data_IF_688128471764
#
_entry.id   IF_688128471764
#
_cell.length_a   1.000
_cell.length_b   1.000
_cell.length_c   1.000
_cell.angle_alpha   90.00
_cell.angle_beta   90.00
_cell.angle_gamma   90.00
#
_symmetry.space_group_name_H-M   'P 1'
#
loop_
_entity.id
_entity.type
_entity.pdbx_description
1 polymer ?
#
# COMPACT_ATOMS: atom_id res chain seq x y z
N UNK A 1 4.54 6.08 31.75
CA UNK A 1 5.09 4.55 31.17
C UNK A 1 5.02 4.37 29.59
N UNK A 2 3.99 4.72 28.75
CA UNK A 2 4.00 5.03 27.87
C UNK A 2 5.31 5.14 26.61
N UNK A 3 5.93 6.21 27.10
CA UNK A 3 6.98 7.20 27.03
C UNK A 3 8.08 6.69 26.84
N UNK A 4 8.68 5.90 27.93
CA UNK A 4 9.37 4.68 28.28
C UNK A 4 9.79 3.32 27.58
N UNK A 5 8.53 3.50 26.82
CA UNK A 5 8.13 2.27 26.28
C UNK A 5 8.16 2.32 24.33
N UNK A 6 8.04 3.42 24.17
CA UNK A 6 7.89 4.22 23.12
C UNK A 6 9.97 3.90 22.72
N UNK A 7 10.46 4.99 23.77
CA UNK A 7 11.76 5.04 23.76
C UNK A 7 12.29 3.58 23.72
N UNK A 8 12.16 2.87 24.30
CA UNK A 8 13.21 1.52 23.94
C UNK A 8 12.83 0.28 23.19
N UNK A 9 11.54 1.28 21.99
CA UNK A 9 11.10 0.71 21.04
C UNK A 9 11.56 1.35 19.82
N UNK A 10 12.28 2.46 19.50
CA UNK A 10 13.05 4.03 18.97
C UNK A 10 14.71 3.28 19.11
N UNK A 11 14.90 2.71 20.06
CA UNK A 11 16.26 2.32 20.55
C UNK A 11 16.49 0.66 19.58
N UNK A 12 15.83 0.41 19.86
CA UNK A 12 15.07 -1.16 19.14
C UNK A 12 15.29 -1.31 18.05
N UNK A 13 14.42 0.01 17.33
CA UNK A 13 14.55 -0.03 15.67
C UNK A 13 15.70 1.07 15.35
N UNK A 14 16.10 1.84 16.10
CA UNK A 14 17.56 2.10 15.73
C UNK A 14 18.53 1.04 15.81
N UNK A 15 18.87 0.25 16.35
CA UNK A 15 19.75 -0.99 16.41
C UNK A 15 19.34 -2.14 15.41
N UNK A 16 18.01 -2.31 15.00
CA UNK A 16 17.51 -3.38 13.50
C UNK A 16 17.86 -2.16 12.39
N UNK A 17 18.41 -1.03 12.13
CA UNK A 17 18.62 -0.48 10.98
C UNK A 17 20.17 0.10 11.22
N UNK A 18 20.70 0.06 12.43
CA UNK A 18 22.69 0.65 12.11
C UNK A 18 23.34 -0.25 11.76
N UNK A 19 22.69 -1.71 11.89
CA UNK A 19 23.56 -3.02 11.61
C UNK A 19 23.59 -3.86 10.75
N UNK A 20 23.10 -3.35 8.93
CA UNK A 20 23.47 -4.22 8.21
C UNK A 20 23.79 -3.56 6.33
N UNK A 21 24.82 -2.60 6.84
CA UNK A 21 25.23 -2.01 5.54
C UNK A 21 26.18 -3.44 4.65
N UNK A 22 25.32 -3.92 3.74
CA UNK A 22 26.25 -4.03 2.25
C UNK A 22 26.22 -5.86 2.28
N UNK A 23 26.31 -6.73 2.88
CA UNK A 23 26.72 -8.13 2.46
C UNK A 23 25.67 -9.51 2.51
N UNK A 24 24.39 -9.45 2.85
CA UNK A 24 23.60 -10.63 3.33
C UNK A 24 22.30 -9.93 2.67
N UNK A 25 22.05 -11.04 1.68
CA UNK A 25 20.50 -10.83 1.41
C UNK A 25 19.69 -11.95 2.50
N UNK A 26 20.31 -12.66 3.46
CA UNK A 26 19.26 -13.43 4.16
C UNK A 26 19.30 -12.42 5.70
N UNK A 27 19.71 -11.25 5.50
CA UNK A 27 18.91 -9.91 6.72
C UNK A 27 17.72 -9.36 6.77
N UNK A 28 16.33 -9.53 5.60
CA UNK A 28 15.47 -8.84 5.42
C UNK A 28 14.58 -9.40 6.62
N UNK A 29 15.18 -8.56 7.31
CA UNK A 29 13.71 -9.72 9.01
C UNK A 29 12.57 -8.24 8.84
N UNK A 30 11.20 -9.44 8.82
CA UNK A 30 9.83 -8.49 9.00
C UNK A 30 9.28 -8.86 10.22
N UNK A 31 9.17 -7.59 11.00
CA UNK A 31 8.77 -7.22 12.33
C UNK A 31 7.29 -7.58 12.76
N UNK A 32 7.09 -8.61 12.52
CA UNK A 32 5.52 -9.44 12.77
C UNK A 32 4.98 -8.15 13.88
N UNK A 33 5.62 -8.65 15.09
CA UNK A 33 5.01 -7.83 16.28
C UNK A 33 4.37 -6.02 15.92
N UNK A 34 5.54 -5.62 15.08
CA UNK A 34 5.15 -4.08 14.75
C UNK A 34 4.50 -4.41 13.88
N UNK A 35 3.82 -5.05 12.85
CA UNK A 35 2.92 -5.12 11.88
C UNK A 35 1.83 -5.07 12.16
N UNK A 36 1.34 -6.09 13.37
CA UNK A 36 0.30 -6.49 14.16
C UNK A 36 0.14 -5.37 15.00
N UNK A 37 0.99 -4.84 15.85
CA UNK A 37 0.60 -3.02 16.68
C UNK A 37 -0.07 -2.29 15.69
N UNK A 38 0.42 -2.03 14.77
CA UNK A 38 -0.11 -1.29 13.64
C UNK A 38 -1.30 -1.43 12.86
N UNK A 39 -1.53 -2.69 12.35
CA UNK A 39 -2.61 -3.22 11.90
C UNK A 39 -4.02 -2.65 13.19
N UNK A 40 -3.29 -3.19 14.17
CA UNK A 40 -4.40 -3.15 15.10
C UNK A 40 -4.86 -2.02 15.97
N UNK A 41 -3.75 -0.62 15.46
CA UNK A 41 -3.93 0.55 15.85
C UNK A 41 -4.92 1.84 14.41
N UNK A 42 -4.74 0.87 13.24
CA UNK A 42 -5.23 1.41 12.44
C UNK A 42 -6.73 0.72 12.38
N UNK A 43 -6.92 -0.69 12.56
CA UNK A 43 -8.34 -1.23 12.93
C UNK A 43 -8.83 -0.01 14.13
N UNK A 44 -8.09 -0.03 14.86
CA UNK A 44 -8.83 0.82 16.14
C UNK A 44 -9.29 2.67 15.98
N UNK A 45 -8.48 3.24 15.02
CA UNK A 45 -8.96 4.70 14.18
C UNK A 45 -10.26 4.29 13.76
N UNK A 46 -10.17 3.41 12.56
CA UNK A 46 -11.19 3.04 12.04
C UNK A 46 -12.56 2.42 12.85
N UNK A 47 -12.76 2.06 13.98
CA UNK A 47 -13.61 1.74 14.77
C UNK A 47 -14.01 3.03 15.43
N UNK A 48 -13.17 4.03 15.62
CA UNK A 48 -13.51 5.41 16.50
C UNK A 48 -14.38 5.99 15.50
N UNK A 49 -14.28 5.87 13.98
CA UNK A 49 -14.74 7.19 13.14
C UNK A 49 -16.19 7.90 13.27
N UNK A 50 -16.80 8.45 13.29
CA UNK A 50 -18.09 9.28 13.65
C UNK A 50 -18.44 8.72 12.46
N UNK A 51 -20.06 8.00 12.56
CA UNK A 51 -20.96 7.38 11.89
C UNK A 51 -20.98 8.33 10.26
N UNK A 52 -20.94 9.77 10.01
CA UNK A 52 -20.49 10.27 9.03
C UNK A 52 -19.33 10.06 8.05
N UNK A 53 -18.15 9.77 8.75
CA UNK A 53 -17.24 9.34 7.98
C UNK A 53 -16.82 8.05 8.11
N UNK A 54 -17.43 7.06 8.79
CA UNK A 54 -17.41 5.30 9.05
C UNK A 54 -17.47 4.87 7.36
N UNK A 55 -16.87 3.75 7.03
CA UNK A 55 -16.80 3.19 5.80
C UNK A 55 -16.90 1.87 5.55
N UNK A 56 -17.80 1.06 5.03
CA UNK A 56 -18.03 -0.52 5.30
C UNK A 56 -16.56 -0.71 4.34
N UNK A 57 -16.07 -2.08 4.34
CA UNK A 57 -15.33 -2.93 3.39
C UNK A 57 -15.65 -3.40 2.05
N UNK A 58 -16.92 -3.79 2.27
CA UNK A 58 -17.71 -3.62 1.29
C UNK A 58 -18.98 -2.89 0.96
N UNK A 59 -19.20 -1.96 -0.36
CA UNK A 59 -20.59 -1.10 -0.26
C UNK A 59 -19.96 0.12 -0.35
N UNK A 60 -20.85 1.24 -0.46
CA UNK A 60 -20.42 2.55 -0.83
C UNK A 60 -19.98 3.02 0.27
N UNK A 61 -19.15 4.13 0.41
CA UNK A 61 -18.57 4.88 1.28
C UNK A 61 -19.63 6.38 1.27
N UNK A 62 -20.03 7.16 1.91
CA UNK A 62 -21.20 8.43 2.06
C UNK A 62 -20.37 9.64 1.87
N UNK A 63 -19.54 9.99 0.83
CA UNK A 63 -18.95 11.50 0.54
C UNK A 63 -17.51 11.47 0.60
N UNK A 64 -17.06 12.35 -0.02
CA UNK A 64 -15.72 12.30 -0.63
C UNK A 64 -14.79 12.51 0.57
N UNK A 65 -14.78 12.62 1.64
CA UNK A 65 -13.95 12.89 2.84
C UNK A 65 -14.01 11.01 3.45
N UNK A 66 -14.96 10.54 3.60
CA UNK A 66 -15.25 9.17 3.79
C UNK A 66 -14.75 8.11 2.60
N UNK A 67 -14.30 8.27 1.21
CA UNK A 67 -13.47 8.06 0.48
C UNK A 67 -12.17 8.16 0.88
N UNK A 68 -11.88 9.24 0.82
CA UNK A 68 -10.62 9.76 1.12
C UNK A 68 -10.35 9.04 2.45
N UNK A 69 -10.87 8.41 3.53
CA UNK A 69 -10.57 7.98 4.59
C UNK A 69 -10.29 6.55 4.44
N UNK A 70 -11.26 5.98 3.68
CA UNK A 70 -11.21 4.15 2.88
C UNK A 70 -10.00 4.68 2.26
N UNK A 71 -9.69 5.11 1.22
CA UNK A 71 -8.37 5.47 0.49
C UNK A 71 -7.04 5.53 0.78
N UNK A 72 -6.85 6.01 2.03
CA UNK A 72 -6.02 6.59 3.36
C UNK A 72 -5.82 5.10 4.16
N UNK A 73 -7.02 4.43 4.75
CA UNK A 73 -6.33 3.31 5.44
C UNK A 73 -6.34 1.84 4.58
N UNK A 74 -6.34 1.84 3.61
CA UNK A 74 -5.39 0.91 2.74
C UNK A 74 -4.55 1.38 1.95
N UNK A 75 -4.10 2.19 1.95
CA UNK A 75 -2.81 2.92 1.42
C UNK A 75 -1.85 2.62 2.90
N UNK A 76 -2.29 3.11 3.47
CA UNK A 76 -1.72 2.63 5.31
C UNK A 76 -1.63 0.35 5.33
N UNK A 77 -2.30 0.43 5.57
CA UNK A 77 -2.58 -1.30 5.99
C UNK A 77 -1.45 -1.86 4.60
N UNK A 78 -1.45 -1.82 3.27
CA UNK A 78 -0.55 -1.79 1.91
C UNK A 78 0.79 -1.76 2.94
N UNK A 79 1.27 -0.57 3.15
CA UNK A 79 2.40 -0.15 3.97
C UNK A 79 2.91 -0.63 4.43
N UNK A 80 2.24 -1.22 5.52
CA UNK A 80 2.86 -1.68 6.83
C UNK A 80 2.68 -2.90 6.81
N UNK A 81 2.06 -4.15 5.76
CA UNK A 81 2.62 -5.21 4.82
C UNK A 81 3.31 -5.29 3.89
N UNK A 82 3.94 -4.30 3.54
CA UNK A 82 4.88 -4.09 2.27
C UNK A 82 6.46 -4.75 2.64
N UNK A 83 6.75 -4.68 3.75
CA UNK A 83 8.01 -5.38 3.85
C UNK A 83 8.00 -6.96 4.26
N UNK A 84 6.64 -7.41 4.42
CA UNK A 84 6.19 -8.89 4.42
C UNK A 84 6.32 -9.64 2.72
N UNK A 85 5.85 -8.55 2.14
CA UNK A 85 4.88 -9.14 0.93
C UNK A 85 7.11 -8.78 -0.14
N UNK A 86 7.56 -7.81 0.14
CA UNK A 86 9.14 -7.73 -0.53
C UNK A 86 9.82 -8.94 0.08
N UNK A 87 10.33 -9.31 1.17
CA UNK A 87 10.64 -10.60 1.77
C UNK A 87 10.36 -11.67 1.21
N UNK A 88 9.19 -11.86 1.16
CA UNK A 88 8.53 -13.39 0.71
C UNK A 88 8.55 -13.54 -0.40
N UNK A 89 9.11 -12.28 -1.54
CA UNK A 89 9.59 -11.86 -2.91
C UNK A 89 11.15 -12.45 -3.08
N UNK A 90 11.59 -11.97 -2.20
CA UNK A 90 13.58 -11.85 -2.72
C UNK A 90 14.02 -12.87 -2.05
N UNK A 91 13.25 -13.65 -0.94
CA UNK A 91 13.82 -14.69 -0.52
C UNK A 91 12.78 -16.15 -0.70
N UNK A 92 12.17 -16.08 -1.36
CA UNK A 92 11.17 -17.20 -1.69
C UNK A 92 10.17 -17.92 -0.59
N UNK A 93 10.22 -17.19 0.51
CA UNK A 93 10.49 -17.77 1.82
C UNK A 93 8.27 -17.95 1.95
N UNK A 94 8.10 -19.05 2.04
CA UNK A 94 7.09 -19.83 2.28
C UNK A 94 6.09 -19.71 3.81
N UNK A 95 7.02 -19.22 4.49
CA UNK A 95 6.41 -19.44 6.02
C UNK A 95 4.80 -18.87 6.04
N UNK A 96 3.99 -19.48 6.72
CA UNK A 96 2.66 -19.07 7.15
C UNK A 96 2.20 -17.63 7.11
N UNK A 97 3.25 -17.20 8.53
CA UNK A 97 3.14 -16.08 8.88
C UNK A 97 3.30 -14.93 7.47
N UNK A 98 4.70 -14.86 6.95
CA UNK A 98 5.03 -14.21 5.70
C UNK A 98 3.39 -14.11 4.79
N UNK A 99 3.44 -15.27 4.22
CA UNK A 99 2.42 -15.13 2.81
C UNK A 99 1.12 -14.64 3.41
N UNK A 100 0.77 -14.70 4.87
CA UNK A 100 -0.29 -14.61 5.21
C UNK A 100 -0.45 -12.63 5.52
N UNK A 101 0.67 -12.44 5.78
CA UNK A 101 0.84 -11.03 5.13
C UNK A 101 1.38 -10.53 4.23
N UNK A 102 1.84 -10.95 3.12
CA UNK A 102 1.98 -11.01 1.87
C UNK A 102 1.00 -10.86 1.24
N UNK A 103 -0.21 -11.28 1.42
CA UNK A 103 -1.38 -11.68 0.83
C UNK A 103 -2.55 -10.38 1.79
N UNK A 104 -2.04 -10.03 2.42
CA UNK A 104 -2.22 -9.04 3.24
C UNK A 104 -2.13 -7.50 2.53
N UNK A 105 -1.17 -7.35 2.10
CA UNK A 105 -0.38 -6.27 1.55
C UNK A 105 -1.09 -6.24 0.11
N UNK A 106 -0.88 -7.73 -0.76
CA UNK A 106 -1.57 -7.42 -2.02
C UNK A 106 -3.02 -6.99 -2.19
N UNK A 107 -3.92 -7.33 -1.44
CA UNK A 107 -5.22 -6.80 -0.92
C UNK A 107 -5.63 -5.68 -0.25
N UNK A 108 -5.02 -5.43 0.11
CA UNK A 108 -4.78 -3.84 0.46
C UNK A 108 -4.60 -2.82 -0.95
N UNK A 109 -3.65 -3.20 -1.51
CA UNK A 109 -3.34 -2.43 -2.61
C UNK A 109 -4.21 -3.13 -3.77
N UNK A 110 -5.02 -4.18 -3.94
CA UNK A 110 -6.08 -3.86 -4.74
C UNK A 110 -7.48 -3.10 -4.30
N UNK A 111 -7.97 -3.13 -3.05
CA UNK A 111 -8.70 -2.30 -2.30
C UNK A 111 -8.45 -0.59 -2.37
N UNK A 112 -6.98 -0.39 -2.03
CA UNK A 112 -6.30 0.99 -2.04
C UNK A 112 -6.91 1.32 -3.46
N UNK A 113 -6.55 0.84 -4.33
CA UNK A 113 -6.73 1.79 -6.16
C UNK A 113 -8.46 1.46 -6.26
N UNK A 114 -9.26 0.55 -6.09
CA UNK A 114 -10.64 0.79 -6.27
C UNK A 114 -11.10 1.80 -4.87
N UNK A 115 -10.92 1.70 -3.99
CA UNK A 115 -11.18 3.16 -3.53
C UNK A 115 -10.42 4.61 -4.37
N UNK A 116 -9.51 4.60 -4.92
CA UNK A 116 -8.93 5.73 -5.63
C UNK A 116 -9.87 6.14 -6.95
N UNK A 117 -9.90 4.57 -7.22
CA UNK A 117 -11.30 4.87 -8.60
C UNK A 117 -12.33 5.60 -8.37
N UNK A 118 -12.79 4.91 -7.21
CA UNK A 118 -14.41 5.83 -6.60
C UNK A 118 -14.18 7.19 -6.48
N UNK A 119 -12.98 7.22 -5.68
CA UNK A 119 -12.45 9.01 -5.35
C UNK A 119 -12.41 9.74 -6.50
N UNK A 120 -11.71 9.18 -7.26
CA UNK A 120 -11.51 9.85 -8.30
C UNK A 120 -12.68 10.02 -9.80
N UNK A 121 -13.13 9.33 -9.50
CA UNK A 121 -14.75 9.09 -9.94
C UNK A 121 -15.53 10.84 -10.76
N UNK A 122 -15.10 11.27 -9.98
CA UNK A 122 -15.53 12.53 -9.45
C UNK A 122 -14.31 14.08 -9.28
N UNK A 123 -14.95 15.31 -10.17
CA UNK A 123 -13.99 16.01 -9.82
C UNK A 123 -13.37 16.61 -8.11
N UNK A 124 -12.49 16.60 -8.01
CA UNK A 124 -12.01 16.36 -6.40
C UNK A 124 -11.72 18.00 -6.02
N UNK A 125 -11.66 18.53 -4.89
CA UNK A 125 -11.17 19.40 -4.75
C UNK A 125 -10.25 19.47 -3.80
N UNK A 126 -9.51 18.66 -3.47
CA UNK A 126 -8.96 18.22 -2.02
C UNK A 126 -7.51 19.00 -2.14
N UNK A 127 -6.78 19.63 -0.85
CA UNK A 127 -5.41 19.94 -0.71
C UNK A 127 -4.42 18.88 -0.94
N UNK A 128 -4.78 17.99 -1.09
CA UNK A 128 -3.97 16.73 -1.01
C UNK A 128 -4.15 15.42 -2.19
N UNK A 129 -4.33 15.91 -3.50
CA UNK A 129 -4.92 15.53 -4.62
C UNK A 129 -3.54 15.03 -4.96
N UNK A 130 -2.17 15.51 -5.29
CA UNK A 130 -0.85 15.54 -5.75
C UNK A 130 -0.01 14.15 -5.31
N UNK A 131 -0.67 14.24 -3.82
CA UNK A 131 -0.02 13.56 -2.74
C UNK A 131 -0.53 11.86 -2.94
N UNK A 132 -2.12 11.89 -3.16
CA UNK A 132 -2.53 10.85 -3.55
C UNK A 132 -2.36 10.14 -4.34
N UNK A 133 -2.14 10.85 -5.85
CA UNK A 133 -1.48 10.59 -7.06
C UNK A 133 -0.44 10.13 -7.26
N UNK A 134 0.80 10.68 -6.36
CA UNK A 134 1.96 10.09 -6.01
C UNK A 134 2.14 8.57 -4.88
N UNK A 135 1.51 8.32 -4.04
CA UNK A 135 0.95 7.12 -3.11
C UNK A 135 0.74 5.97 -4.56
N UNK A 136 -0.45 6.51 -5.35
CA UNK A 136 -1.00 5.72 -5.96
C UNK A 136 0.11 5.44 -7.39
N UNK A 137 0.96 6.11 -7.75
CA UNK A 137 2.12 5.27 -7.87
C UNK A 137 3.00 4.78 -7.69
N UNK A 138 3.71 5.18 -6.56
CA UNK A 138 4.72 4.45 -6.07
C UNK A 138 4.27 3.30 -5.43
N UNK A 139 2.94 3.02 -5.02
CA UNK A 139 2.67 1.78 -4.81
C UNK A 139 2.54 1.23 -5.80
N UNK A 140 1.75 1.25 -6.80
CA UNK A 140 1.78 0.42 -7.68
C UNK A 140 3.24 -0.09 -8.78
N UNK A 141 3.81 0.68 -8.78
CA UNK A 141 5.13 0.58 -9.04
C UNK A 141 5.85 -0.25 -8.25
N UNK A 142 5.96 -0.61 -7.04
CA UNK A 142 6.42 -1.44 -6.11
C UNK A 142 5.43 -2.94 -6.40
N UNK A 143 4.15 -2.58 -6.82
CA UNK A 143 3.73 -4.27 -6.92
C UNK A 143 3.83 -4.40 -8.53
N UNK A 144 4.31 -3.96 -9.69
CA UNK A 144 5.00 -4.35 -10.47
C UNK A 144 6.22 -5.12 -10.36
N UNK A 145 6.74 -4.78 -10.05
CA UNK A 145 8.23 -5.69 -9.30
C UNK A 145 7.23 -6.99 -8.93
N UNK A 146 6.94 -7.01 -8.18
CA UNK A 146 6.40 -8.47 -7.20
C UNK A 146 5.46 -8.97 -8.54
N UNK A 147 4.57 -8.82 -9.14
CA UNK A 147 4.03 -9.66 -10.40
C UNK A 147 5.19 -10.03 -11.14
N UNK A 148 5.89 -9.19 -11.54
CA UNK A 148 7.64 -9.65 -12.37
C UNK A 148 8.28 -10.84 -11.59
N UNK A 149 8.55 -11.11 -10.29
CA UNK A 149 9.04 -12.50 -9.64
C UNK A 149 8.18 -13.61 -9.78
N UNK A 150 6.68 -13.57 -10.33
CA UNK A 150 6.41 -14.57 -10.36
C UNK A 150 5.40 -15.40 -9.14
N UNK A 151 5.51 -14.79 -8.21
CA UNK A 151 4.92 -15.64 -6.70
C UNK A 151 3.71 -15.73 -6.93
N UNK A 152 3.31 -16.65 -6.03
CA UNK A 152 1.91 -17.35 -6.15
C UNK A 152 0.95 -16.79 -5.00
N UNK A 153 1.24 -15.61 -4.61
CA UNK A 153 0.81 -14.40 -3.92
C UNK A 153 -0.87 -13.96 -4.35
N UNK A 154 -1.72 -14.65 -4.68
CA UNK A 154 -3.32 -14.15 -4.95
C UNK A 154 -3.33 -13.27 -6.54
N UNK A 155 -2.15 -13.15 -6.98
CA UNK A 155 -1.68 -12.10 -8.09
C UNK A 155 -3.09 -12.13 -9.24
N UNK A 156 -3.69 -12.68 -9.56
CA UNK A 156 -4.68 -12.66 -10.27
C UNK A 156 -5.66 -11.69 -10.48
N UNK A 157 -5.45 -10.87 -9.08
CA UNK A 157 -6.15 -9.50 -9.02
C UNK A 157 -5.89 -8.22 -9.16
N UNK A 158 -4.29 -8.42 -9.18
CA UNK A 158 -3.09 -7.58 -9.71
C UNK A 158 -3.88 -6.88 -11.00
N UNK A 159 -4.33 -7.65 -12.14
CA UNK A 159 -4.01 -6.96 -13.11
C UNK A 159 -5.10 -6.00 -13.49
N UNK A 160 -6.45 -6.20 -12.96
CA UNK A 160 -7.19 -4.98 -12.90
C UNK A 160 -6.63 -4.13 -12.26
N UNK A 161 -6.44 -4.15 -10.70
CA UNK A 161 -5.66 -2.71 -10.42
C UNK A 161 -4.62 -1.94 -10.56
N UNK A 162 -3.87 -2.56 -11.38
CA UNK A 162 -2.29 -1.65 -12.68
C UNK A 162 -3.98 -1.12 -13.44
N UNK A 163 -4.71 -2.07 -14.27
CA UNK A 163 -5.70 -1.26 -15.09
C UNK A 163 -6.07 0.02 -14.48
N UNK A 164 -6.62 -0.01 -13.26
CA UNK A 164 -7.41 1.11 -12.80
C UNK A 164 -6.54 1.98 -12.25
N UNK A 165 -5.34 2.01 -11.63
CA UNK A 165 -4.51 2.75 -11.41
C UNK A 165 -3.66 3.35 -12.54
N UNK A 166 -3.60 2.98 -13.38
CA UNK A 166 -3.06 3.78 -14.65
C UNK A 166 -4.64 4.36 -15.35
N UNK A 167 -5.35 4.32 -15.18
CA UNK A 167 -6.37 4.92 -15.28
C UNK A 167 -6.54 6.09 -14.89
N UNK A 168 -6.80 6.04 -13.30
CA UNK A 168 -6.83 7.14 -12.59
C UNK A 168 -5.55 7.95 -12.65
N UNK A 169 -4.13 7.59 -12.52
CA UNK A 169 -3.36 8.87 -13.16
C UNK A 169 -3.76 9.17 -14.41
N UNK A 170 -3.82 8.78 -16.03
CA UNK A 170 -4.02 9.04 -16.74
C UNK A 170 -5.21 10.41 -17.11
N UNK A 171 -6.08 10.42 -16.13
CA UNK A 171 -7.35 11.24 -16.22
C UNK A 171 -6.22 12.25 -15.55
N UNK A 172 -5.92 12.42 -14.78
CA UNK A 172 -5.47 13.50 -14.04
C UNK A 172 -3.86 14.08 -15.10
N UNK A 173 -3.41 13.42 -15.69
CA UNK A 173 -2.29 14.04 -16.26
C UNK A 173 -2.07 14.78 -17.06
N UNK A 174 -3.34 15.70 -17.64
CA UNK A 174 -3.68 16.50 -18.13
C UNK A 174 -3.94 17.87 -17.50
N UNK A 175 -4.08 17.82 -16.17
CA UNK A 175 -3.98 18.38 -15.10
C UNK A 175 -2.91 18.54 -14.25
N UNK A 176 -1.79 17.59 -14.66
CA UNK A 176 -0.53 17.66 -13.68
C UNK A 176 0.14 16.80 -14.47
N UNK A 177 1.08 17.73 -15.45
CA UNK A 177 1.75 17.07 -16.37
C UNK A 177 2.73 16.04 -15.65
N UNK A 178 3.01 16.12 -14.70
CA UNK A 178 4.41 14.55 -14.09
C UNK A 178 3.80 13.27 -13.96
N UNK A 179 2.29 13.55 -13.80
CA UNK A 179 1.00 12.63 -13.02
C UNK A 179 0.52 11.27 -14.50
N UNK A 180 0.90 12.52 -15.75
CA UNK A 180 0.80 11.78 -17.36
C UNK A 180 1.82 10.93 -17.43
N UNK A 181 3.71 11.37 -17.05
CA UNK A 181 4.50 10.69 -17.29
C UNK A 181 4.46 9.69 -16.47
N UNK A 182 3.99 9.63 -15.13
CA UNK A 182 3.84 8.62 -14.03
C UNK A 182 3.03 7.38 -14.99
N UNK A 183 1.80 7.50 -15.23
CA UNK A 183 1.07 6.65 -15.89
C UNK A 183 1.59 6.03 -17.56
N UNK A 184 2.22 6.93 -18.37
CA UNK A 184 3.09 6.12 -19.04
C UNK A 184 4.24 5.09 -18.57
N UNK A 185 4.92 5.38 -17.69
CA UNK A 185 6.01 4.38 -16.69
C UNK A 185 5.41 3.46 -16.54
N UNK A 186 3.95 3.58 -15.53
CA UNK A 186 3.15 2.57 -14.90
C UNK A 186 2.91 1.54 -16.09
N UNK A 187 2.37 1.89 -17.33
CA UNK A 187 1.80 1.10 -18.61
C UNK A 187 2.58 0.28 -19.07
N UNK A 188 3.80 0.93 -19.41
CA UNK A 188 5.05 0.38 -19.66
C UNK A 188 5.78 -0.79 -18.93
N UNK A 189 5.76 -0.45 -17.71
CA UNK A 189 6.25 -1.63 -16.86
C UNK A 189 5.05 -2.91 -16.38
N UNK A 190 3.78 -2.28 -16.67
CA UNK A 190 2.78 -3.30 -16.73
C UNK A 190 3.29 -4.15 -17.77
N UNK A 191 2.63 -4.12 -19.26
CA UNK A 191 3.37 -4.57 -20.34
C UNK A 191 4.84 -5.09 -20.81
N UNK A 192 5.37 -4.86 -19.54
CA UNK A 192 6.65 -5.67 -19.84
C UNK A 192 6.99 -6.92 -19.66
N UNK A 193 5.72 -7.41 -20.08
CA UNK A 193 5.58 -9.02 -19.75
C UNK A 193 6.05 -9.78 -21.32
N UNK A 194 7.13 -9.46 -21.93
CA UNK A 194 7.53 -10.65 -22.92
C UNK A 194 8.85 -11.52 -22.59
#
# INVERSE_FOLDING_TARGET
MAEVAIQKMMEQSDRNFSSSSLQHHNEIHFPTLVAEELEFQVLEWRSHLPPALAFPDVGFSRGDLSLYLKLQYHAHTCGIFWLALYKAVITTDESPELVSAAEKCVRSYCSFVDAAADFFSKPVLLPHIAMTLTSIFTISLGMTFVKNAQVTFGLEQLDNSFKTAVRVLSRYGTLYPPVGQWSTVLQERFDTKR
#
